data_IF_795784630195
#
_entry.id   IF_795784630195
#
_cell.length_a   1.000
_cell.length_b   1.000
_cell.length_c   1.000
_cell.angle_alpha   90.00
_cell.angle_beta   90.00
_cell.angle_gamma   90.00
#
_symmetry.space_group_name_H-M   'P 1'
#
loop_
_entity.id
_entity.type
_entity.pdbx_description
1 polymer ?
2 non-polymer ?
3 non-polymer ?
4 water ?
#
# COMPACT_ATOMS: atom_id res chain seq x y z
N UNK A 1 -5.05 18.96 -24.32
CA UNK A 1 -4.92 18.78 -22.88
C UNK A 1 -5.47 17.42 -22.46
N UNK A 2 -4.72 16.71 -21.61
CA UNK A 2 -5.23 15.46 -21.06
C UNK A 2 -6.39 15.74 -20.13
N UNK A 3 -7.49 15.01 -20.34
CA UNK A 3 -8.72 15.25 -19.59
C UNK A 3 -9.27 13.98 -18.96
N UNK A 4 -8.54 12.87 -18.99
CA UNK A 4 -8.99 11.64 -18.36
C UNK A 4 -7.80 10.94 -17.74
N UNK A 5 -7.87 10.66 -16.44
CA UNK A 5 -6.77 10.04 -15.72
C UNK A 5 -7.27 8.77 -15.05
N UNK A 6 -6.36 7.82 -14.86
CA UNK A 6 -6.66 6.54 -14.22
C UNK A 6 -5.67 6.31 -13.08
N UNK A 7 -6.18 5.89 -11.93
CA UNK A 7 -5.36 5.58 -10.75
C UNK A 7 -5.39 4.07 -10.53
N UNK A 8 -4.22 3.45 -10.56
CA UNK A 8 -4.12 2.03 -10.21
C UNK A 8 -4.03 1.85 -8.70
N UNK A 9 -4.74 0.85 -8.19
CA UNK A 9 -4.85 0.68 -6.74
C UNK A 9 -4.47 -0.72 -6.26
N UNK A 10 -5.45 -1.52 -5.87
CA UNK A 10 -5.22 -2.86 -5.39
C UNK A 10 -6.49 -3.66 -5.43
N UNK A 11 -6.52 -4.73 -4.64
CA UNK A 11 -7.72 -5.57 -4.55
C UNK A 11 -8.88 -4.77 -3.96
N UNK A 12 -10.12 -5.17 -4.32
CA UNK A 12 -11.27 -4.35 -3.97
C UNK A 12 -11.60 -4.38 -2.48
N UNK A 13 -11.07 -5.33 -1.71
CA UNK A 13 -11.30 -5.35 -0.27
C UNK A 13 -10.11 -4.81 0.51
N UNK A 14 -9.19 -4.09 -0.14
CA UNK A 14 -8.09 -3.45 0.52
C UNK A 14 -8.38 -1.98 0.81
N UNK A 15 -7.33 -1.22 1.07
CA UNK A 15 -7.48 0.20 1.36
C UNK A 15 -7.11 1.05 0.14
N UNK A 16 -6.20 0.56 -0.70
CA UNK A 16 -5.82 1.33 -1.90
C UNK A 16 -7.03 1.62 -2.77
N UNK A 17 -7.90 0.63 -2.98
CA UNK A 17 -9.01 0.80 -3.90
C UNK A 17 -9.97 1.91 -3.45
N UNK A 18 -10.46 1.93 -2.21
CA UNK A 18 -11.27 3.10 -1.80
C UNK A 18 -10.46 4.38 -1.69
N UNK A 19 -9.14 4.31 -1.48
CA UNK A 19 -8.32 5.52 -1.51
C UNK A 19 -8.37 6.16 -2.89
N UNK A 20 -8.17 5.36 -3.93
CA UNK A 20 -8.32 5.87 -5.29
C UNK A 20 -9.70 6.46 -5.50
N UNK A 21 -10.74 5.76 -5.03
CA UNK A 21 -12.10 6.27 -5.19
C UNK A 21 -12.31 7.62 -4.53
N UNK A 22 -11.69 7.81 -3.36
CA UNK A 22 -11.80 9.10 -2.66
C UNK A 22 -11.09 10.21 -3.44
N UNK A 23 -9.89 9.94 -3.95
CA UNK A 23 -9.15 10.93 -4.73
C UNK A 23 -9.95 11.32 -5.98
N UNK A 24 -10.50 10.33 -6.68
CA UNK A 24 -11.24 10.62 -7.91
C UNK A 24 -12.52 11.41 -7.64
N UNK A 25 -13.19 11.17 -6.51
CA UNK A 25 -14.36 11.98 -6.19
C UNK A 25 -14.00 13.45 -6.01
N UNK A 26 -12.88 13.72 -5.33
CA UNK A 26 -12.47 15.10 -5.10
C UNK A 26 -12.01 15.76 -6.40
N UNK A 27 -11.38 15.00 -7.29
CA UNK A 27 -11.04 15.52 -8.61
C UNK A 27 -12.32 15.77 -9.42
N UNK A 28 -13.23 14.80 -9.43
CA UNK A 28 -14.38 14.85 -10.35
C UNK A 28 -15.38 15.93 -9.97
N UNK A 29 -15.44 16.32 -8.70
CA UNK A 29 -16.46 17.30 -8.30
C UNK A 29 -16.22 18.67 -8.92
N UNK A 30 -15.02 18.93 -9.46
CA UNK A 30 -14.70 20.19 -10.13
C UNK A 30 -14.37 19.98 -11.59
N UNK A 31 -14.89 18.91 -12.19
CA UNK A 31 -14.56 18.60 -13.58
C UNK A 31 -15.16 19.61 -14.56
N UNK A 32 -16.14 20.42 -14.13
CA UNK A 32 -16.62 21.48 -15.00
C UNK A 32 -15.65 22.66 -15.06
N UNK A 33 -14.63 22.70 -14.19
CA UNK A 33 -13.64 23.76 -14.18
C UNK A 33 -12.33 23.31 -14.84
N UNK A 34 -11.70 22.26 -14.32
CA UNK A 34 -10.44 21.78 -14.88
C UNK A 34 -10.61 20.70 -15.95
N UNK A 35 -11.85 20.31 -16.25
CA UNK A 35 -12.17 19.37 -17.32
C UNK A 35 -11.39 18.05 -17.18
N UNK A 36 -11.05 17.67 -15.96
CA UNK A 36 -10.36 16.41 -15.71
C UNK A 36 -11.35 15.40 -15.14
N UNK A 37 -11.40 14.22 -15.76
CA UNK A 37 -12.21 13.10 -15.29
C UNK A 37 -11.27 12.03 -14.75
N UNK A 38 -11.59 11.50 -13.57
CA UNK A 38 -10.73 10.55 -12.87
C UNK A 38 -11.45 9.23 -12.70
N UNK A 39 -10.75 8.13 -12.95
CA UNK A 39 -11.30 6.80 -12.74
C UNK A 39 -10.30 5.93 -12.00
N UNK A 40 -10.83 4.90 -11.34
CA UNK A 40 -10.04 4.03 -10.47
C UNK A 40 -9.99 2.65 -11.09
N UNK A 41 -8.83 2.00 -10.97
CA UNK A 41 -8.64 0.64 -11.44
C UNK A 41 -8.19 -0.24 -10.29
N UNK A 42 -8.91 -1.33 -10.07
CA UNK A 42 -8.42 -2.39 -9.19
C UNK A 42 -7.28 -3.12 -9.89
N UNK A 43 -6.18 -3.33 -9.17
CA UNK A 43 -5.01 -3.96 -9.78
C UNK A 43 -4.40 -4.97 -8.81
N UNK A 44 -3.29 -5.56 -9.24
CA UNK A 44 -2.53 -6.50 -8.42
C UNK A 44 -1.70 -5.89 -7.31
N UNK A 45 -1.53 -4.57 -7.28
CA UNK A 45 -0.78 -3.94 -6.20
C UNK A 45 0.41 -3.10 -6.64
N UNK A 46 1.31 -2.80 -5.69
CA UNK A 46 2.35 -1.79 -5.90
C UNK A 46 3.22 -2.07 -7.11
N UNK A 47 3.62 -3.32 -7.31
CA UNK A 47 4.59 -3.62 -8.37
C UNK A 47 3.94 -3.46 -9.74
N UNK A 48 2.73 -4.01 -9.89
CA UNK A 48 1.99 -3.79 -11.14
C UNK A 48 1.78 -2.31 -11.40
N UNK A 49 1.48 -1.54 -10.35
CA UNK A 49 1.17 -0.12 -10.54
C UNK A 49 2.37 0.64 -11.11
N UNK A 50 3.56 0.41 -10.55
CA UNK A 50 4.77 1.06 -11.06
C UNK A 50 5.00 0.68 -12.52
N UNK A 51 4.97 -0.62 -12.81
CA UNK A 51 5.28 -1.08 -14.16
C UNK A 51 4.24 -0.62 -15.18
N UNK A 52 3.00 -0.39 -14.75
CA UNK A 52 1.95 -0.01 -15.69
C UNK A 52 1.86 1.49 -15.89
N UNK A 53 2.23 2.29 -14.89
CA UNK A 53 2.54 3.70 -15.14
C UNK A 53 3.62 3.81 -16.22
N UNK A 54 4.69 3.01 -16.06
CA UNK A 54 5.82 3.08 -16.99
C UNK A 54 5.40 2.69 -18.41
N UNK A 55 4.55 1.67 -18.54
CA UNK A 55 4.09 1.26 -19.86
C UNK A 55 3.06 2.21 -20.45
N UNK A 56 2.50 3.11 -19.65
CA UNK A 56 1.63 4.16 -20.16
C UNK A 56 0.15 3.94 -19.99
N UNK A 57 -0.27 2.84 -19.35
CA UNK A 57 -1.68 2.54 -19.21
C UNK A 57 -2.29 3.06 -17.90
N UNK A 58 -1.46 3.50 -16.96
CA UNK A 58 -1.91 4.19 -15.75
C UNK A 58 -1.25 5.55 -15.70
N UNK A 59 -1.99 6.55 -15.22
CA UNK A 59 -1.43 7.88 -15.01
C UNK A 59 -0.90 8.05 -13.59
N UNK A 60 -1.61 7.48 -12.62
CA UNK A 60 -1.22 7.50 -11.22
C UNK A 60 -1.30 6.08 -10.68
N UNK A 61 -0.61 5.85 -9.58
CA UNK A 61 -0.70 4.58 -8.89
C UNK A 61 -0.39 4.76 -7.42
N UNK A 62 -1.01 3.93 -6.59
CA UNK A 62 -0.73 3.90 -5.16
C UNK A 62 0.30 2.80 -4.92
N UNK A 63 1.39 3.15 -4.24
CA UNK A 63 2.58 2.31 -4.17
C UNK A 63 3.19 2.44 -2.78
N UNK A 64 3.53 1.30 -2.16
CA UNK A 64 4.24 1.32 -0.88
C UNK A 64 5.51 2.15 -1.00
N UNK A 65 5.92 2.75 0.13
CA UNK A 65 7.09 3.62 0.12
C UNK A 65 8.36 2.86 -0.21
N UNK A 66 8.44 1.56 0.12
CA UNK A 66 9.65 0.83 -0.25
C UNK A 66 9.72 0.61 -1.76
N UNK A 67 8.59 0.37 -2.41
CA UNK A 67 8.63 0.16 -3.86
C UNK A 67 8.58 1.45 -4.66
N UNK A 68 8.23 2.59 -4.04
CA UNK A 68 8.52 3.87 -4.66
C UNK A 68 10.02 4.05 -4.85
N UNK A 69 10.78 3.79 -3.79
CA UNK A 69 12.24 3.93 -3.83
C UNK A 69 12.86 2.95 -4.82
N UNK A 70 12.45 1.68 -4.77
CA UNK A 70 13.09 0.69 -5.62
C UNK A 70 12.60 0.74 -7.07
N UNK A 71 11.37 1.18 -7.29
CA UNK A 71 10.90 1.35 -8.67
C UNK A 71 11.64 2.46 -9.39
N UNK A 72 11.85 3.58 -8.70
CA UNK A 72 12.61 4.69 -9.27
C UNK A 72 14.04 4.26 -9.58
N UNK A 73 14.66 3.52 -8.66
CA UNK A 73 16.05 3.13 -8.78
C UNK A 73 16.26 1.86 -9.59
N UNK A 74 15.20 1.12 -9.91
CA UNK A 74 15.39 -0.12 -10.64
C UNK A 74 16.12 -1.19 -9.85
N UNK A 75 15.83 -1.33 -8.56
CA UNK A 75 16.54 -2.25 -7.69
C UNK A 75 15.56 -3.21 -7.02
N UNK A 76 16.13 -4.26 -6.40
CA UNK A 76 15.37 -5.28 -5.66
C UNK A 76 14.33 -5.88 -6.60
N UNK A 77 13.03 -5.75 -6.29
CA UNK A 77 12.00 -6.37 -7.12
C UNK A 77 12.02 -5.86 -8.56
N UNK A 78 12.52 -4.64 -8.78
CA UNK A 78 12.54 -4.02 -10.09
C UNK A 78 13.87 -4.19 -10.82
N UNK A 79 14.78 -5.01 -10.28
CA UNK A 79 16.13 -5.09 -10.84
C UNK A 79 16.11 -5.44 -12.31
N UNK A 80 15.27 -6.40 -12.70
CA UNK A 80 15.24 -6.83 -14.10
C UNK A 80 14.53 -5.82 -14.99
N UNK A 81 13.76 -4.90 -14.42
CA UNK A 81 13.11 -3.86 -15.21
C UNK A 81 14.04 -2.69 -15.51
N UNK A 82 15.09 -2.50 -14.72
CA UNK A 82 15.94 -1.33 -14.85
C UNK A 82 15.32 -0.12 -14.19
N UNK A 83 16.11 0.95 -14.03
CA UNK A 83 15.61 2.14 -13.34
C UNK A 83 14.48 2.80 -14.11
N UNK A 84 13.63 3.52 -13.37
CA UNK A 84 12.54 4.29 -13.97
C UNK A 84 12.60 5.70 -13.37
N UNK A 85 13.52 6.50 -13.89
CA UNK A 85 13.81 7.82 -13.33
C UNK A 85 12.77 8.87 -13.70
N UNK A 86 11.74 8.52 -14.48
CA UNK A 86 10.62 9.42 -14.70
C UNK A 86 9.56 9.29 -13.60
N UNK A 87 9.66 8.30 -12.74
CA UNK A 87 8.71 8.16 -11.65
C UNK A 87 8.82 9.34 -10.70
N UNK A 88 7.67 9.82 -10.21
CA UNK A 88 7.61 10.99 -9.35
C UNK A 88 6.64 10.74 -8.20
N UNK A 89 6.96 11.29 -7.03
CA UNK A 89 6.02 11.22 -5.92
C UNK A 89 5.03 12.38 -5.98
N UNK A 90 3.84 12.14 -5.45
CA UNK A 90 2.83 13.20 -5.29
C UNK A 90 2.60 13.52 -3.81
N UNK A 91 2.07 12.55 -3.06
CA UNK A 91 1.99 12.68 -1.60
C UNK A 91 1.91 11.28 -1.00
N UNK A 92 2.17 11.20 0.30
CA UNK A 92 2.01 9.95 1.03
C UNK A 92 0.71 9.98 1.83
N UNK A 93 0.34 8.82 2.35
CA UNK A 93 -0.94 8.69 3.05
C UNK A 93 -0.79 7.82 4.30
N UNK A 94 -1.62 6.79 4.44
CA UNK A 94 -1.69 6.01 5.67
C UNK A 94 -0.51 5.04 5.80
N UNK A 95 -0.33 4.54 7.02
CA UNK A 95 0.64 3.48 7.30
C UNK A 95 0.08 2.12 6.91
N UNK A 96 0.96 1.23 6.41
CA UNK A 96 0.59 -0.13 6.04
C UNK A 96 1.46 -1.12 6.78
N UNK A 97 0.99 -1.71 7.88
CA UNK A 97 1.78 -2.75 8.55
C UNK A 97 1.87 -4.01 7.71
N UNK A 98 2.92 -4.78 7.99
CA UNK A 98 3.05 -6.16 7.52
C UNK A 98 2.19 -7.03 8.42
N UNK A 99 1.00 -7.41 7.93
CA UNK A 99 0.04 -8.18 8.71
C UNK A 99 0.14 -9.66 8.39
N UNK A 100 0.00 -10.49 9.42
CA UNK A 100 -0.11 -11.94 9.29
C UNK A 100 -1.47 -12.33 9.84
N UNK A 101 -2.28 -13.00 9.02
CA UNK A 101 -3.61 -13.43 9.42
C UNK A 101 -3.62 -14.97 9.35
N UNK A 102 -3.78 -15.60 10.51
CA UNK A 102 -3.63 -17.05 10.61
C UNK A 102 -4.90 -17.70 11.13
N UNK A 103 -5.04 -18.99 10.84
CA UNK A 103 -6.12 -19.77 11.43
C UNK A 103 -5.89 -19.92 12.94
N UNK A 104 -7.00 -20.04 13.67
CA UNK A 104 -6.92 -20.06 15.12
C UNK A 104 -6.16 -21.29 15.62
N UNK A 105 -6.29 -22.42 14.93
CA UNK A 105 -5.61 -23.66 15.31
C UNK A 105 -4.35 -23.91 14.49
N UNK A 106 -3.73 -22.84 13.95
CA UNK A 106 -2.58 -23.02 13.07
C UNK A 106 -1.28 -23.16 13.83
N UNK A 107 -1.24 -22.81 15.12
CA UNK A 107 0.00 -22.80 15.85
C UNK A 107 0.96 -21.69 15.47
N UNK A 108 0.53 -20.75 14.64
CA UNK A 108 1.38 -19.65 14.18
C UNK A 108 1.23 -18.51 15.17
N UNK A 109 2.28 -18.27 15.97
CA UNK A 109 2.24 -17.24 17.00
C UNK A 109 3.15 -16.05 16.72
N UNK A 110 4.08 -16.18 15.77
CA UNK A 110 4.95 -15.08 15.38
C UNK A 110 5.40 -15.35 13.95
N UNK A 111 6.10 -14.37 13.37
CA UNK A 111 6.49 -14.46 11.96
C UNK A 111 7.37 -15.68 11.70
N UNK A 112 8.23 -16.02 12.67
CA UNK A 112 9.12 -17.18 12.48
C UNK A 112 8.35 -18.47 12.31
N UNK A 113 7.11 -18.54 12.80
CA UNK A 113 6.32 -19.76 12.71
C UNK A 113 5.73 -19.98 11.32
N UNK A 114 5.93 -19.05 10.37
CA UNK A 114 5.38 -19.23 9.03
C UNK A 114 6.09 -20.34 8.26
N UNK A 115 7.36 -20.60 8.58
CA UNK A 115 8.10 -21.65 7.90
C UNK A 115 7.46 -23.01 8.15
N UNK A 116 7.40 -23.82 7.10
CA UNK A 116 6.80 -25.14 7.21
C UNK A 116 5.29 -25.19 7.21
N UNK A 117 4.62 -24.06 6.99
CA UNK A 117 3.17 -23.98 6.93
C UNK A 117 2.72 -23.69 5.50
N UNK A 118 1.41 -23.68 5.30
CA UNK A 118 0.80 -23.28 4.04
C UNK A 118 0.52 -21.78 4.14
N UNK A 119 1.34 -20.98 3.47
CA UNK A 119 1.29 -19.52 3.60
C UNK A 119 1.02 -18.92 2.24
N UNK A 120 0.03 -18.04 2.16
CA UNK A 120 -0.14 -17.21 0.98
C UNK A 120 0.84 -16.05 1.06
N UNK A 121 1.89 -16.10 0.24
CA UNK A 121 2.93 -15.06 0.29
C UNK A 121 2.60 -13.88 -0.63
N UNK A 122 1.57 -13.97 -1.46
CA UNK A 122 1.16 -12.85 -2.27
C UNK A 122 1.25 -13.08 -3.77
N UNK A 123 0.40 -12.40 -4.54
CA UNK A 123 0.38 -12.51 -5.99
C UNK A 123 1.56 -11.73 -6.60
N UNK A 124 2.13 -12.21 -7.69
CA UNK A 124 3.12 -11.40 -8.40
C UNK A 124 2.49 -10.09 -8.83
N UNK A 125 3.22 -9.00 -8.66
CA UNK A 125 2.67 -7.68 -8.91
C UNK A 125 2.13 -6.98 -7.68
N UNK A 126 2.05 -7.66 -6.54
CA UNK A 126 1.64 -7.02 -5.30
C UNK A 126 2.86 -6.58 -4.49
N UNK A 127 2.70 -5.48 -3.75
CA UNK A 127 3.69 -5.11 -2.77
C UNK A 127 3.77 -6.12 -1.64
N UNK A 128 2.66 -6.82 -1.36
CA UNK A 128 2.64 -7.92 -0.41
C UNK A 128 3.76 -8.91 -0.68
N UNK A 129 3.78 -9.47 -1.89
CA UNK A 129 4.77 -10.51 -2.19
C UNK A 129 6.18 -9.93 -2.25
N UNK A 130 6.32 -8.71 -2.79
CA UNK A 130 7.65 -8.12 -2.91
C UNK A 130 8.25 -7.86 -1.52
N UNK A 131 7.45 -7.34 -0.59
CA UNK A 131 7.95 -7.10 0.76
C UNK A 131 8.08 -8.40 1.55
N UNK A 132 7.21 -9.39 1.29
CA UNK A 132 7.42 -10.70 1.89
C UNK A 132 8.76 -11.30 1.46
N UNK A 133 9.24 -10.97 0.26
CA UNK A 133 10.56 -11.44 -0.13
C UNK A 133 11.66 -10.85 0.75
N UNK A 134 11.49 -9.60 1.18
CA UNK A 134 12.44 -8.99 2.12
C UNK A 134 12.42 -9.74 3.45
N UNK A 135 11.23 -10.11 3.91
CA UNK A 135 11.13 -10.90 5.15
C UNK A 135 11.79 -12.26 4.96
N UNK A 136 11.54 -12.90 3.82
CA UNK A 136 12.12 -14.21 3.57
C UNK A 136 13.64 -14.13 3.53
N UNK A 137 14.18 -13.05 2.96
CA UNK A 137 15.64 -12.88 2.94
C UNK A 137 16.21 -12.79 4.35
N UNK A 138 15.53 -12.06 5.25
CA UNK A 138 16.02 -11.92 6.61
C UNK A 138 16.05 -13.23 7.36
N UNK A 139 15.17 -14.17 7.00
CA UNK A 139 15.11 -15.48 7.63
C UNK A 139 15.88 -16.56 6.88
N UNK A 140 16.45 -16.25 5.71
CA UNK A 140 17.07 -17.27 4.89
C UNK A 140 16.08 -18.21 4.22
N UNK A 141 14.84 -17.77 4.03
CA UNK A 141 13.78 -18.59 3.44
C UNK A 141 13.76 -18.44 1.93
N UNK A 142 13.28 -19.49 1.27
CA UNK A 142 12.80 -19.40 -0.11
C UNK A 142 11.40 -20.01 -0.17
N UNK A 143 10.87 -20.22 -1.37
CA UNK A 143 9.50 -20.73 -1.48
C UNK A 143 9.39 -22.14 -0.91
N UNK A 144 10.45 -22.95 -1.07
CA UNK A 144 10.46 -24.30 -0.54
C UNK A 144 10.52 -24.34 0.99
N UNK A 145 10.79 -23.22 1.65
CA UNK A 145 10.75 -23.17 3.11
C UNK A 145 9.32 -23.31 3.63
N UNK A 146 8.32 -23.08 2.79
CA UNK A 146 6.92 -23.29 3.16
C UNK A 146 6.44 -24.62 2.61
N UNK A 147 5.51 -25.24 3.34
CA UNK A 147 4.83 -26.42 2.79
C UNK A 147 4.13 -26.07 1.48
N UNK A 148 3.54 -24.88 1.42
CA UNK A 148 2.84 -24.40 0.23
C UNK A 148 3.01 -22.89 0.17
N UNK A 149 3.38 -22.37 -1.00
CA UNK A 149 3.61 -20.95 -1.20
C UNK A 149 2.56 -20.44 -2.20
N UNK A 150 1.40 -20.06 -1.68
CA UNK A 150 0.29 -19.65 -2.54
C UNK A 150 0.41 -18.18 -2.90
N UNK A 151 -0.24 -17.82 -4.00
CA UNK A 151 -0.06 -16.53 -4.64
C UNK A 151 -1.38 -15.88 -4.97
N UNK A 152 -2.37 -16.05 -4.09
CA UNK A 152 -3.69 -15.48 -4.31
C UNK A 152 -3.65 -13.95 -4.18
N UNK A 153 -4.46 -13.28 -4.99
CA UNK A 153 -4.64 -11.85 -4.85
C UNK A 153 -5.46 -11.55 -3.58
N UNK A 154 -5.44 -10.28 -3.19
CA UNK A 154 -5.95 -9.90 -1.88
C UNK A 154 -7.40 -10.29 -1.65
N UNK A 155 -8.24 -10.12 -2.67
CA UNK A 155 -9.66 -10.37 -2.49
C UNK A 155 -10.02 -11.84 -2.35
N UNK A 156 -9.06 -12.76 -2.42
CA UNK A 156 -9.34 -14.18 -2.33
C UNK A 156 -8.70 -14.86 -1.13
N UNK A 157 -7.93 -14.14 -0.33
CA UNK A 157 -7.16 -14.78 0.75
C UNK A 157 -8.04 -15.20 1.92
N UNK A 158 -9.01 -14.37 2.29
CA UNK A 158 -9.84 -14.73 3.45
C UNK A 158 -10.69 -15.96 3.15
N UNK A 159 -11.25 -16.05 1.95
CA UNK A 159 -12.03 -17.24 1.58
C UNK A 159 -11.16 -18.49 1.57
N UNK A 160 -9.89 -18.36 1.13
CA UNK A 160 -9.00 -19.51 1.15
C UNK A 160 -8.63 -19.91 2.58
N UNK A 161 -8.40 -18.93 3.45
CA UNK A 161 -8.07 -19.22 4.84
C UNK A 161 -9.23 -19.91 5.55
N UNK A 162 -10.45 -19.44 5.30
CA UNK A 162 -11.62 -20.04 5.91
C UNK A 162 -11.87 -21.45 5.38
N UNK A 163 -11.58 -21.69 4.10
CA UNK A 163 -11.79 -23.02 3.53
C UNK A 163 -10.71 -24.01 3.92
N UNK A 164 -9.77 -23.61 4.78
CA UNK A 164 -8.68 -24.47 5.22
C UNK A 164 -7.78 -24.87 4.06
N UNK A 165 -7.59 -23.96 3.10
CA UNK A 165 -6.62 -24.17 2.03
C UNK A 165 -5.24 -23.63 2.37
N UNK A 166 -5.18 -22.65 3.27
CA UNK A 166 -3.93 -22.10 3.77
C UNK A 166 -4.03 -21.98 5.28
N UNK A 167 -2.86 -21.96 5.92
CA UNK A 167 -2.78 -21.74 7.36
C UNK A 167 -2.69 -20.26 7.72
N UNK A 168 -2.24 -19.42 6.80
CA UNK A 168 -2.05 -18.00 7.04
C UNK A 168 -1.87 -17.30 5.71
N UNK A 169 -2.20 -16.00 5.69
CA UNK A 169 -1.83 -15.14 4.57
C UNK A 169 -1.24 -13.85 5.11
N UNK A 170 -0.31 -13.27 4.35
CA UNK A 170 0.25 -11.97 4.69
C UNK A 170 -0.47 -10.91 3.87
N UNK A 171 -0.38 -9.67 4.35
CA UNK A 171 -1.04 -8.56 3.66
C UNK A 171 -0.40 -7.26 4.16
N UNK A 172 0.27 -6.54 3.27
CA UNK A 172 0.74 -5.18 3.57
C UNK A 172 -0.41 -4.24 3.28
N UNK A 173 -1.11 -3.79 4.32
CA UNK A 173 -2.35 -3.04 4.13
C UNK A 173 -2.65 -2.24 5.39
N UNK A 174 -3.29 -1.08 5.22
CA UNK A 174 -3.73 -0.27 6.33
C UNK A 174 -4.98 -0.82 6.98
N UNK A 175 -5.42 -0.13 8.03
CA UNK A 175 -6.50 -0.63 8.89
C UNK A 175 -7.52 0.46 9.17
N UNK A 176 -8.81 0.09 9.31
CA UNK A 176 -9.37 -1.25 9.09
C UNK A 176 -9.52 -1.54 7.60
N UNK A 177 -9.54 -2.80 7.18
CA UNK A 177 -9.84 -3.14 5.79
C UNK A 177 -10.75 -4.36 5.77
N UNK A 178 -11.45 -4.54 4.66
CA UNK A 178 -12.48 -5.57 4.57
C UNK A 178 -11.95 -6.99 4.53
N UNK A 179 -10.73 -7.19 4.03
CA UNK A 179 -10.20 -8.55 3.96
C UNK A 179 -9.94 -9.11 5.34
N UNK A 180 -9.29 -8.34 6.21
CA UNK A 180 -8.97 -8.82 7.55
C UNK A 180 -10.22 -8.85 8.42
N UNK A 181 -11.15 -7.92 8.21
CA UNK A 181 -12.40 -7.94 8.95
C UNK A 181 -13.17 -9.24 8.69
N UNK A 182 -13.19 -9.70 7.44
CA UNK A 182 -13.88 -10.94 7.11
C UNK A 182 -13.26 -12.13 7.83
N UNK A 183 -11.94 -12.27 7.73
CA UNK A 183 -11.28 -13.44 8.30
C UNK A 183 -11.46 -13.50 9.81
N UNK A 184 -11.21 -12.39 10.49
CA UNK A 184 -11.31 -12.35 11.95
C UNK A 184 -12.76 -12.56 12.41
N UNK A 185 -13.72 -11.94 11.72
CA UNK A 185 -15.11 -12.10 12.11
C UNK A 185 -15.59 -13.53 11.85
N UNK A 186 -15.50 -13.98 10.60
CA UNK A 186 -16.24 -15.14 10.14
C UNK A 186 -15.53 -16.46 10.34
N UNK A 187 -14.22 -16.43 10.64
CA UNK A 187 -13.44 -17.66 10.67
C UNK A 187 -12.54 -17.74 11.91
N UNK A 188 -12.69 -16.82 12.85
CA UNK A 188 -11.90 -16.78 14.08
C UNK A 188 -10.42 -16.65 13.81
N UNK A 189 -10.05 -16.09 12.65
CA UNK A 189 -8.64 -15.86 12.35
C UNK A 189 -8.06 -14.85 13.34
N UNK A 190 -6.75 -14.93 13.53
CA UNK A 190 -6.05 -14.07 14.47
C UNK A 190 -4.98 -13.27 13.74
N UNK A 191 -4.82 -12.01 14.15
CA UNK A 191 -3.73 -11.18 13.67
C UNK A 191 -2.48 -11.55 14.46
N UNK A 192 -1.42 -11.92 13.76
CA UNK A 192 -0.21 -12.46 14.37
C UNK A 192 0.89 -11.40 14.32
N UNK A 193 1.64 -11.19 15.40
CA UNK A 193 2.73 -10.21 15.37
C UNK A 193 3.92 -10.72 14.55
N UNK A 194 4.76 -9.77 14.15
CA UNK A 194 6.04 -10.03 13.49
C UNK A 194 7.10 -9.28 14.31
N UNK A 195 7.68 -9.95 15.29
CA UNK A 195 8.76 -9.40 16.11
C UNK A 195 9.92 -10.39 16.13
N UNK A 196 11.04 -9.94 16.69
CA UNK A 196 12.22 -10.75 16.78
C UNK A 196 13.41 -10.11 16.11
N UNK A 197 14.57 -10.76 16.19
CA UNK A 197 15.80 -10.13 15.66
C UNK A 197 15.76 -9.89 14.16
N UNK A 198 15.07 -10.75 13.40
CA UNK A 198 15.01 -10.54 11.95
C UNK A 198 14.20 -9.29 11.61
N UNK A 199 13.07 -9.08 12.28
CA UNK A 199 12.29 -7.87 12.04
C UNK A 199 13.05 -6.65 12.52
N UNK A 200 13.72 -6.74 13.67
CA UNK A 200 14.48 -5.61 14.18
C UNK A 200 15.57 -5.19 13.20
N UNK A 201 16.24 -6.16 12.57
CA UNK A 201 17.25 -5.84 11.57
C UNK A 201 16.61 -5.18 10.36
N UNK A 202 15.45 -5.66 9.94
CA UNK A 202 14.75 -5.07 8.79
C UNK A 202 14.41 -3.61 9.08
N UNK A 203 13.96 -3.31 10.30
CA UNK A 203 13.61 -1.94 10.65
C UNK A 203 14.86 -1.08 10.79
N UNK A 204 15.90 -1.62 11.45
CA UNK A 204 17.12 -0.85 11.70
C UNK A 204 17.86 -0.49 10.42
N UNK A 205 17.81 -1.35 9.40
CA UNK A 205 18.67 -1.19 8.24
C UNK A 205 18.04 -0.39 7.11
N UNK A 206 16.76 -0.02 7.22
CA UNK A 206 16.06 0.59 6.08
C UNK A 206 15.25 1.79 6.56
N UNK A 207 15.37 2.94 5.88
CA UNK A 207 14.59 4.11 6.30
C UNK A 207 13.09 3.98 6.03
N UNK A 208 12.66 3.10 5.13
CA UNK A 208 11.24 3.00 4.79
C UNK A 208 10.50 1.91 5.57
N UNK A 209 11.17 1.21 6.48
CA UNK A 209 10.51 0.26 7.37
C UNK A 209 10.62 0.78 8.79
N UNK A 210 9.48 0.88 9.48
CA UNK A 210 9.41 1.36 10.85
C UNK A 210 8.49 0.45 11.64
N UNK A 211 8.72 0.37 12.96
CA UNK A 211 7.86 -0.42 13.80
C UNK A 211 6.42 0.06 13.69
N UNK A 212 5.49 -0.89 13.81
CA UNK A 212 4.06 -0.59 13.71
C UNK A 212 3.32 -1.31 14.81
N UNK A 213 2.14 -0.78 15.13
CA UNK A 213 1.26 -1.36 16.14
C UNK A 213 -0.17 -1.27 15.63
N UNK A 214 -0.87 -2.39 15.61
CA UNK A 214 -2.32 -2.43 15.39
C UNK A 214 -2.98 -2.52 16.77
N UNK A 215 -3.85 -1.57 17.14
CA UNK A 215 -4.35 -1.54 18.52
C UNK A 215 -5.36 -2.63 18.79
N UNK A 216 -5.46 -3.01 20.06
CA UNK A 216 -6.47 -3.97 20.48
C UNK A 216 -7.86 -3.38 20.25
N UNK A 217 -8.77 -4.20 19.73
CA UNK A 217 -10.11 -3.77 19.41
C UNK A 217 -10.32 -3.37 17.96
N UNK A 218 -9.25 -3.32 17.16
CA UNK A 218 -9.40 -3.03 15.74
C UNK A 218 -10.23 -4.12 15.05
N UNK A 219 -10.05 -5.37 15.48
CA UNK A 219 -10.79 -6.50 14.94
C UNK A 219 -11.23 -7.39 16.10
N UNK A 220 -12.37 -8.06 15.92
CA UNK A 220 -12.83 -8.98 16.95
C UNK A 220 -11.87 -10.16 17.05
N UNK A 221 -11.59 -10.58 18.27
CA UNK A 221 -10.67 -11.67 18.54
C UNK A 221 -9.27 -11.22 18.89
N UNK A 222 -8.81 -10.09 18.36
CA UNK A 222 -7.47 -9.61 18.63
C UNK A 222 -7.59 -8.63 19.80
N UNK A 223 -7.43 -9.17 21.01
CA UNK A 223 -7.69 -8.44 22.24
C UNK A 223 -6.43 -7.81 22.82
N UNK A 224 -5.30 -7.93 22.13
CA UNK A 224 -4.07 -7.24 22.48
C UNK A 224 -3.50 -6.59 21.22
N UNK A 225 -2.68 -5.56 21.43
CA UNK A 225 -2.07 -4.90 20.29
C UNK A 225 -1.09 -5.84 19.60
N UNK A 226 -0.95 -5.64 18.29
CA UNK A 226 -0.14 -6.51 17.43
C UNK A 226 0.99 -5.67 16.85
N UNK A 227 2.23 -6.03 17.19
CA UNK A 227 3.41 -5.30 16.74
C UNK A 227 3.98 -5.92 15.48
N UNK A 228 4.49 -5.06 14.59
CA UNK A 228 5.11 -5.53 13.35
C UNK A 228 6.00 -4.41 12.81
N UNK A 229 6.19 -4.37 11.49
CA UNK A 229 6.83 -3.25 10.83
C UNK A 229 5.93 -2.82 9.68
N UNK A 230 6.10 -1.57 9.23
CA UNK A 230 5.20 -1.02 8.23
C UNK A 230 5.90 -0.08 7.27
N UNK A 231 5.20 0.18 6.16
CA UNK A 231 5.60 1.16 5.15
C UNK A 231 4.53 2.23 5.12
N UNK A 232 4.69 3.23 4.26
CA UNK A 232 3.65 4.21 4.01
C UNK A 232 3.08 4.02 2.61
N UNK A 233 1.76 4.19 2.49
CA UNK A 233 1.13 4.25 1.18
C UNK A 233 1.44 5.60 0.54
N UNK A 234 1.79 5.60 -0.75
CA UNK A 234 2.13 6.84 -1.45
C UNK A 234 1.46 6.85 -2.81
N UNK A 235 1.13 8.05 -3.29
CA UNK A 235 0.63 8.22 -4.65
C UNK A 235 1.80 8.67 -5.53
N UNK A 236 2.05 7.94 -6.61
CA UNK A 236 3.12 8.27 -7.53
C UNK A 236 2.53 8.48 -8.92
N UNK A 237 3.35 9.03 -9.80
CA UNK A 237 2.97 9.33 -11.18
C UNK A 237 4.26 9.36 -12.00
N UNK A 238 4.19 9.85 -13.24
CA UNK A 238 5.36 10.02 -14.07
C UNK A 238 5.49 11.48 -14.49
N UNK A 239 6.71 11.93 -14.71
CA UNK A 239 6.90 13.29 -15.20
C UNK A 239 6.28 13.51 -16.57
N UNK A 240 5.89 12.44 -17.28
CA UNK A 240 5.18 12.58 -18.55
C UNK A 240 3.79 13.17 -18.35
N UNK A 241 3.16 12.94 -17.20
CA UNK A 241 1.88 13.56 -16.89
C UNK A 241 2.08 15.05 -16.73
N UNK A 242 1.13 15.83 -17.25
CA UNK A 242 1.33 17.27 -17.31
C UNK A 242 1.31 17.90 -15.92
N UNK A 243 2.03 19.01 -15.80
CA UNK A 243 2.06 19.74 -14.53
C UNK A 243 0.66 20.20 -14.12
N UNK A 244 -0.17 20.59 -15.09
CA UNK A 244 -1.52 21.04 -14.78
C UNK A 244 -2.36 19.92 -14.18
N UNK A 245 -2.22 18.70 -14.71
CA UNK A 245 -3.01 17.57 -14.19
C UNK A 245 -2.62 17.25 -12.75
N UNK A 246 -1.32 17.10 -12.49
CA UNK A 246 -0.88 16.77 -11.13
C UNK A 246 -1.20 17.90 -10.17
N UNK A 247 -1.07 19.15 -10.62
CA UNK A 247 -1.41 20.29 -9.78
C UNK A 247 -2.87 20.25 -9.35
N UNK A 248 -3.78 19.93 -10.28
CA UNK A 248 -5.19 19.93 -9.95
C UNK A 248 -5.57 18.74 -9.08
N UNK A 249 -4.92 17.59 -9.25
CA UNK A 249 -5.19 16.47 -8.36
C UNK A 249 -4.70 16.76 -6.95
N UNK A 250 -3.47 17.29 -6.83
CA UNK A 250 -2.92 17.63 -5.52
C UNK A 250 -3.79 18.68 -4.83
N UNK A 251 -4.19 19.72 -5.56
CA UNK A 251 -5.07 20.73 -5.00
C UNK A 251 -6.41 20.14 -4.56
N UNK A 252 -6.98 19.23 -5.36
CA UNK A 252 -8.26 18.64 -5.01
C UNK A 252 -8.21 17.96 -3.64
N UNK A 253 -7.11 17.26 -3.34
CA UNK A 253 -7.00 16.55 -2.07
C UNK A 253 -6.72 17.53 -0.93
N UNK A 254 -5.73 18.41 -1.12
CA UNK A 254 -5.27 19.24 -0.01
C UNK A 254 -6.20 20.39 0.29
N UNK A 255 -6.89 20.94 -0.72
CA UNK A 255 -7.86 22.00 -0.47
C UNK A 255 -9.16 21.47 0.10
N UNK A 256 -9.44 20.18 -0.05
CA UNK A 256 -10.59 19.52 0.56
C UNK A 256 -10.15 18.52 1.62
N UNK A 257 -9.14 18.91 2.41
CA UNK A 257 -8.46 17.97 3.28
C UNK A 257 -9.38 17.45 4.39
N UNK A 258 -10.21 18.32 4.97
CA UNK A 258 -11.13 17.87 6.01
C UNK A 258 -12.14 16.87 5.46
N UNK A 259 -12.54 17.03 4.20
CA UNK A 259 -13.41 16.03 3.56
C UNK A 259 -12.64 14.74 3.32
N UNK A 260 -11.41 14.85 2.80
CA UNK A 260 -10.61 13.67 2.48
C UNK A 260 -10.41 12.78 3.70
N UNK A 261 -10.12 13.38 4.86
CA UNK A 261 -9.87 12.59 6.07
C UNK A 261 -11.14 12.04 6.70
N UNK A 262 -12.31 12.33 6.14
CA UNK A 262 -13.56 11.72 6.58
C UNK A 262 -14.01 10.60 5.64
N UNK A 263 -13.29 10.35 4.56
CA UNK A 263 -13.74 9.42 3.54
C UNK A 263 -13.32 7.97 3.79
N UNK A 264 -12.32 7.74 4.64
CA UNK A 264 -11.95 6.39 5.01
C UNK A 264 -11.30 6.47 6.38
N UNK A 265 -11.59 5.52 7.27
CA UNK A 265 -11.04 5.61 8.63
C UNK A 265 -9.52 5.51 8.70
N UNK A 266 -8.86 4.99 7.66
CA UNK A 266 -7.40 4.99 7.65
C UNK A 266 -6.80 6.38 7.47
N UNK A 267 -7.59 7.38 7.08
CA UNK A 267 -7.09 8.73 6.83
C UNK A 267 -7.30 9.66 8.03
N UNK A 268 -7.82 9.14 9.14
CA UNK A 268 -8.32 10.00 10.21
C UNK A 268 -7.24 10.87 10.81
N UNK A 269 -6.00 10.39 10.85
CA UNK A 269 -4.91 11.09 11.52
C UNK A 269 -3.82 11.56 10.55
N UNK A 270 -4.15 11.74 9.28
CA UNK A 270 -3.18 12.29 8.32
C UNK A 270 -2.88 13.75 8.64
N UNK A 271 -1.65 14.15 8.34
CA UNK A 271 -1.19 15.51 8.56
C UNK A 271 -0.58 16.03 7.27
N UNK A 272 -1.02 17.21 6.83
CA UNK A 272 -0.60 17.74 5.53
C UNK A 272 0.92 17.78 5.40
N UNK A 273 1.61 18.28 6.44
CA UNK A 273 3.06 18.40 6.37
C UNK A 273 3.72 17.04 6.20
N UNK A 274 3.21 16.02 6.87
CA UNK A 274 3.77 14.68 6.73
C UNK A 274 3.48 14.08 5.36
N UNK A 275 2.34 14.41 4.76
CA UNK A 275 2.02 13.86 3.44
C UNK A 275 2.96 14.37 2.36
N UNK A 276 3.61 15.52 2.57
CA UNK A 276 4.55 16.01 1.57
C UNK A 276 5.84 15.20 1.59
N UNK A 277 6.36 14.90 2.77
CA UNK A 277 7.71 14.36 2.92
C UNK A 277 7.80 12.92 3.40
N UNK A 278 6.95 12.51 4.35
CA UNK A 278 7.10 11.20 4.96
C UNK A 278 6.88 10.09 3.94
N UNK A 279 7.79 9.13 3.90
CA UNK A 279 7.68 8.04 2.96
C UNK A 279 7.99 8.36 1.52
N UNK A 280 8.36 9.61 1.21
CA UNK A 280 8.66 10.03 -0.16
C UNK A 280 10.17 10.21 -0.27
N UNK A 281 10.80 9.36 -1.06
CA UNK A 281 12.25 9.40 -1.23
C UNK A 281 12.68 9.71 -2.65
N UNK A 282 11.74 9.87 -3.58
CA UNK A 282 12.09 10.20 -4.98
C UNK A 282 11.57 11.61 -5.26
N UNK A 283 11.98 12.26 -6.35
CA UNK A 283 11.53 13.64 -6.59
C UNK A 283 10.01 13.74 -6.65
N UNK A 284 9.49 14.85 -6.13
CA UNK A 284 8.08 15.19 -6.26
C UNK A 284 7.78 15.69 -7.67
N UNK A 285 6.60 15.35 -8.18
CA UNK A 285 6.20 15.86 -9.48
C UNK A 285 6.12 17.39 -9.45
N UNK A 286 6.63 18.08 -10.48
CA UNK A 286 6.53 19.54 -10.52
C UNK A 286 5.14 20.11 -10.26
N UNK A 287 4.08 19.44 -10.72
CA UNK A 287 2.74 19.93 -10.46
C UNK A 287 2.39 19.93 -8.99
N UNK A 288 2.85 18.92 -8.26
CA UNK A 288 2.62 18.88 -6.82
C UNK A 288 3.45 19.94 -6.10
N UNK A 289 4.71 20.12 -6.51
CA UNK A 289 5.55 21.17 -5.95
C UNK A 289 4.90 22.53 -6.13
N UNK A 290 4.31 22.77 -7.31
CA UNK A 290 3.67 24.04 -7.59
C UNK A 290 2.56 24.34 -6.57
N UNK A 291 1.71 23.35 -6.28
CA UNK A 291 0.68 23.57 -5.28
C UNK A 291 1.28 23.78 -3.90
N UNK A 292 2.19 22.89 -3.49
CA UNK A 292 2.77 22.96 -2.15
C UNK A 292 3.42 24.30 -1.89
N UNK A 293 4.01 24.92 -2.90
CA UNK A 293 4.62 26.24 -2.71
C UNK A 293 3.56 27.32 -2.54
N UNK A 294 2.47 27.24 -3.32
CA UNK A 294 1.35 28.16 -3.12
C UNK A 294 0.77 28.02 -1.72
N UNK A 295 0.65 26.79 -1.23
CA UNK A 295 0.04 26.51 0.07
C UNK A 295 0.98 26.76 1.24
N UNK A 296 2.24 27.14 0.99
CA UNK A 296 3.18 27.30 2.07
C UNK A 296 3.72 26.00 2.66
N UNK A 297 3.38 24.86 2.05
CA UNK A 297 3.86 23.57 2.54
C UNK A 297 5.30 23.28 2.13
N UNK A 298 5.82 23.98 1.13
CA UNK A 298 7.21 23.85 0.72
C UNK A 298 7.83 25.24 0.74
N UNK A 299 9.05 25.33 1.27
CA UNK A 299 9.82 26.58 1.44
C UNK A 299 8.99 27.71 2.04
X LIG B 1 13.84 1.92 9.69
X LIG C 1 11.15 11.95 2.64
X LIG D 1 0.30 -2.51 -0.28
X LIG D 1 -0.45 -3.54 -1.00
X LIG D 1 0.24 -3.86 -2.31
X LIG D 1 0.98 -3.02 -2.81
X LIG D 1 -1.89 -3.09 -1.26
X LIG D 1 -2.68 -2.86 0.00
X LIG D 1 -4.09 -2.34 -0.28
X LIG D 1 -4.70 -2.79 -1.27
X LIG D 1 -4.55 -1.48 0.48
X LIG D 1 0.07 -4.94 -2.88
#
# INVERSE_FOLDING_TARGET
SQDFITIGTGSVTGVYYPTGGAICKLVNKDRKDHNIRCSVESTGGSIYNVNTIRSGELDFGIVQSDWQYHGYNGTSEFAEQGPYKKLRAVFSMHTEPFNIIARADSGIENVKDLAGKRVNIGNPGSGDRATMQVVMDAFGWNNDSFKLAAELKGSERSQALCDNKIDAFIYMVGHPNGAIKEATTSCAAKLVPATGPEIEKIVANNPYYAYSVVPAGMYSGTDQEVKSFGVAATLVTTEEVSEAVVYNLTKAVFENFDTFTRLHPAFANLKKEDMVTAGNSIPLHPGAVKYYKEAGLIK
NA NA
NA NA
GLU N CA C O CB CG CD OE1 OE2 OXT
#
